data_IF_695030145282
#
_entry.id   IF_695030145282
#
_cell.length_a   1.000
_cell.length_b   1.000
_cell.length_c   1.000
_cell.angle_alpha   90.00
_cell.angle_beta   90.00
_cell.angle_gamma   90.00
#
_symmetry.space_group_name_H-M   'P 1'
#
loop_
_entity.id
_entity.type
_entity.pdbx_description
1 polymer ?
#
# COMPACT_ATOMS: atom_id res chain seq x y z
N UNK A 1 -9.77 -17.89 -15.11
CA UNK A 1 -8.94 -18.60 -14.29
C UNK A 1 -7.64 -17.17 -14.40
N UNK A 2 -7.23 -17.14 -15.13
CA UNK A 2 -6.22 -15.37 -15.24
C UNK A 2 -6.59 -14.17 -14.39
N UNK A 3 -7.72 -14.00 -14.87
CA UNK A 3 -9.05 -12.54 -14.51
C UNK A 3 -9.42 -13.04 -12.62
N UNK A 4 -9.07 -14.05 -12.68
CA UNK A 4 -9.80 -14.47 -11.31
C UNK A 4 -8.63 -13.55 -10.07
N UNK A 5 -7.23 -14.37 -10.63
CA UNK A 5 -5.93 -13.88 -10.13
C UNK A 5 -5.74 -12.72 -9.19
N UNK A 6 -5.84 -11.67 -10.62
CA UNK A 6 -5.91 -10.43 -11.01
C UNK A 6 -6.44 -9.91 -9.79
N UNK A 7 -8.07 -10.02 -9.77
CA UNK A 7 -9.18 -9.86 -8.92
C UNK A 7 -9.09 -10.12 -7.67
N UNK A 8 -8.45 -11.06 -7.43
CA UNK A 8 -7.96 -11.62 -6.07
C UNK A 8 -6.85 -10.47 -5.57
N UNK A 9 -5.66 -10.42 -6.37
CA UNK A 9 -4.80 -9.22 -5.89
C UNK A 9 -5.22 -8.15 -5.81
N UNK A 10 -5.85 -7.46 -6.64
CA UNK A 10 -6.81 -6.12 -6.29
C UNK A 10 -7.33 -6.09 -5.37
N UNK A 11 -8.33 -7.03 -4.54
CA UNK A 11 -8.52 -7.41 -3.26
C UNK A 11 -7.20 -6.93 -2.07
N UNK A 12 -7.12 -7.64 -2.30
CA UNK A 12 -5.52 -7.53 -1.25
C UNK A 12 -4.97 -6.18 -0.92
N UNK A 13 -4.75 -5.79 -2.09
CA UNK A 13 -4.12 -4.51 -2.27
C UNK A 13 -4.74 -3.84 -1.32
N UNK A 14 -6.23 -3.56 -2.43
CA UNK A 14 -6.86 -2.25 -1.74
C UNK A 14 -7.00 -3.02 0.12
N UNK A 15 -7.19 -3.85 0.85
CA UNK A 15 -7.05 -4.11 1.98
C UNK A 15 -5.28 -3.95 2.74
N UNK A 16 -4.60 -3.99 2.28
CA UNK A 16 -3.21 -3.23 2.57
C UNK A 16 -3.23 -1.86 2.83
N UNK A 17 -3.84 -1.01 1.43
CA UNK A 17 -3.88 0.10 1.41
C UNK A 17 -4.71 0.72 2.51
N UNK A 18 -5.55 -0.20 2.94
CA UNK A 18 -7.32 0.01 3.73
C UNK A 18 -6.45 0.33 5.35
N UNK A 19 -5.74 -0.71 5.64
CA UNK A 19 -5.21 -0.82 7.09
C UNK A 19 -3.57 0.08 7.15
N UNK A 20 -2.72 0.37 6.13
CA UNK A 20 -2.08 1.76 6.27
C UNK A 20 -2.44 2.83 6.35
N UNK A 21 -3.63 3.02 5.78
CA UNK A 21 -4.79 4.27 5.99
C UNK A 21 -4.98 4.66 7.30
N UNK A 22 -5.47 3.50 7.83
CA UNK A 22 -5.77 3.45 9.81
C UNK A 22 -4.67 3.56 10.29
N UNK A 23 -3.69 3.10 9.68
CA UNK A 23 -1.74 3.11 10.85
C UNK A 23 -1.80 4.76 10.85
N UNK A 24 -2.10 5.40 9.23
CA UNK A 24 -1.51 6.53 9.11
C UNK A 24 -2.31 7.33 10.00
N UNK A 25 -3.90 7.28 10.18
CA UNK A 25 -4.77 8.04 11.13
C UNK A 25 -4.12 7.65 12.98
N UNK A 26 -4.09 6.21 12.76
CA UNK A 26 -3.19 6.27 14.44
C UNK A 26 -2.27 7.19 14.71
N UNK A 27 -1.24 7.04 13.64
CA UNK A 27 -0.36 7.76 13.99
C UNK A 27 -0.51 9.62 13.98
N UNK A 28 -1.29 10.06 13.09
CA UNK A 28 -1.67 11.78 13.38
C UNK A 28 -2.39 11.84 14.68
N UNK A 29 -3.40 10.52 15.37
CA UNK A 29 -3.84 10.82 16.71
C UNK A 29 -2.95 10.81 17.75
N UNK A 30 -1.89 10.57 17.63
CA UNK A 30 -0.90 10.25 18.49
C UNK A 30 0.18 11.88 18.50
N UNK A 31 -0.53 12.78 17.68
CA UNK A 31 0.06 14.43 17.72
C UNK A 31 1.07 14.24 16.74
N UNK A 32 1.60 12.65 15.94
CA UNK A 32 2.91 13.18 15.03
C UNK A 32 2.10 13.64 13.94
N UNK A 33 2.88 14.62 13.30
CA UNK A 33 2.89 15.54 11.90
C UNK A 33 3.39 14.21 11.08
N UNK A 34 2.32 14.03 10.06
CA UNK A 34 2.56 12.93 9.49
C UNK A 34 2.32 12.89 7.90
N UNK A 35 3.20 13.08 6.99
CA UNK A 35 2.72 13.16 5.69
C UNK A 35 2.78 11.63 5.06
N UNK A 36 1.84 10.97 4.25
CA UNK A 36 1.82 9.87 3.49
C UNK A 36 1.89 9.86 2.09
N UNK A 37 2.33 9.21 1.83
CA UNK A 37 2.36 8.90 0.16
C UNK A 37 2.42 7.40 -0.27
N UNK A 38 1.50 7.26 -1.53
CA UNK A 38 1.35 5.63 -1.60
C UNK A 38 2.09 5.94 -3.46
N UNK A 39 2.90 4.98 -3.71
CA UNK A 39 3.45 4.73 -4.86
C UNK A 39 3.30 2.97 -5.28
N UNK A 40 2.69 2.90 -6.49
CA UNK A 40 2.16 1.87 -6.99
C UNK A 40 2.73 1.49 -8.46
N UNK A 41 3.40 0.03 -8.46
CA UNK A 41 4.13 -0.14 -9.62
C UNK A 41 3.91 -1.68 -9.93
N UNK A 42 3.68 -1.86 -11.27
CA UNK A 42 3.00 -2.93 -11.89
C UNK A 42 1.62 -2.68 -12.36
N UNK A 43 1.01 -4.01 -12.86
CA UNK A 43 1.46 -5.35 -12.59
C UNK A 43 2.48 -5.95 -12.94
N UNK A 44 3.73 -7.11 -12.98
CA UNK A 44 4.48 -7.30 -13.88
C UNK A 44 4.56 -8.87 -13.60
N UNK A 45 4.40 -9.34 -15.02
CA UNK A 45 4.11 -10.70 -14.96
C UNK A 45 5.98 -11.60 -15.55
N UNK A 46 6.06 -12.42 -14.09
CA UNK A 46 7.33 -12.98 -14.72
C UNK A 46 7.32 -14.54 -15.46
N UNK A 47 8.67 -14.65 -15.58
CA UNK A 47 8.75 -15.97 -16.44
C UNK A 47 7.90 -16.99 -15.72
N UNK A 48 7.74 -17.17 -14.92
CA UNK A 48 7.09 -18.46 -13.89
C UNK A 48 5.52 -18.12 -14.51
N UNK A 49 5.06 -16.69 -14.49
CA UNK A 49 3.59 -16.87 -14.85
C UNK A 49 3.22 -15.92 -13.41
N UNK A 50 3.80 -15.86 -12.60
CA UNK A 50 3.92 -15.06 -11.03
C UNK A 50 3.08 -13.18 -11.51
N UNK A 51 2.08 -13.10 -10.98
CA UNK A 51 1.84 -11.76 -11.27
C UNK A 51 2.22 -10.93 -10.33
N UNK A 52 2.40 -9.62 -10.33
CA UNK A 52 3.50 -9.11 -9.00
C UNK A 52 2.72 -7.66 -9.26
N UNK A 53 2.60 -7.41 -8.04
CA UNK A 53 2.17 -5.84 -7.98
C UNK A 53 3.16 -5.29 -6.69
N UNK A 54 4.12 -4.40 -6.76
CA UNK A 54 4.81 -3.32 -6.09
C UNK A 54 3.88 -2.26 -5.94
N UNK A 55 3.84 -2.38 -4.34
CA UNK A 55 3.18 -0.53 -3.80
C UNK A 55 4.14 -0.47 -2.47
N UNK A 56 4.20 0.94 -2.48
CA UNK A 56 5.45 1.36 -1.50
C UNK A 56 4.29 2.45 -0.85
N UNK A 57 4.46 2.18 0.56
CA UNK A 57 4.46 3.04 1.34
C UNK A 57 5.26 3.88 2.45
N UNK A 58 5.03 5.52 2.01
CA UNK A 58 6.57 6.53 2.43
C UNK A 58 5.64 6.66 3.63
N UNK A 59 6.09 6.91 4.98
CA UNK A 59 5.94 8.18 5.83
C UNK A 59 6.95 8.93 6.09
N UNK A 60 6.68 9.96 6.39
CA UNK A 60 7.66 10.60 7.27
C UNK A 60 6.88 11.65 8.62
N UNK A 61 7.32 11.46 9.26
CA UNK A 61 7.14 12.12 10.39
C UNK A 61 8.39 13.33 11.01
N UNK A 62 7.50 14.21 11.35
CA UNK A 62 8.12 15.22 12.40
C UNK A 62 7.91 15.65 13.17
N UNK A 63 8.49 16.46 14.18
CA UNK A 63 8.40 16.96 15.25
C UNK A 63 9.03 18.57 15.09
N UNK A 64 7.46 19.78 15.22
CA UNK A 64 7.94 20.63 15.15
C UNK A 64 8.37 20.89 16.91
N UNK A 65 9.36 21.47 17.48
CA UNK A 65 10.05 22.28 18.72
C UNK A 65 9.05 23.62 18.73
#
# INVERSE_FOLDING_TARGET
MATDDLAELDQDVAEVRRRVEALANDMRGLGMELRFSSEEYGPEKDFDGIVTRTITFSFRVSLQD
#
